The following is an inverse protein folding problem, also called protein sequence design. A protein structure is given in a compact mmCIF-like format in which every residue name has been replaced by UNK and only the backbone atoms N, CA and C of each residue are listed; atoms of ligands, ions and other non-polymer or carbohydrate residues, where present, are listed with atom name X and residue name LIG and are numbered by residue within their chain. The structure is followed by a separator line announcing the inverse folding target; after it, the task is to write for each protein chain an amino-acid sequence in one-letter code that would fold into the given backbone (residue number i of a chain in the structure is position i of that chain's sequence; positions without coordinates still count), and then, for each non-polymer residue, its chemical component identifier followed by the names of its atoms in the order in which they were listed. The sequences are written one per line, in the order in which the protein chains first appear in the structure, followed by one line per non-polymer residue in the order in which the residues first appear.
data_IF_131186030211
#
_entry.id   IF_131186030211
#
_cell.length_a   1.000
_cell.length_b   1.000
_cell.length_c   1.000
_cell.angle_alpha   90.00
_cell.angle_beta   90.00
_cell.angle_gamma   90.00
#
_symmetry.space_group_name_H-M   'P 1'
#
loop_
_entity.id
_entity.type
_entity.pdbx_description
1 polymer ?
#
# COMPACT_ATOMS: atom_id res chain seq x y z
N UNK A 1 2.21 23.85 -8.51
CA UNK A 1 1.61 22.88 -8.39
C UNK A 1 1.79 21.65 -7.76
N UNK A 2 2.93 20.47 -8.36
CA UNK A 2 3.66 19.87 -8.13
C UNK A 2 4.44 19.99 -7.36
N UNK A 3 5.23 21.02 -6.77
CA UNK A 3 6.47 21.30 -5.64
C UNK A 3 5.52 21.51 -4.27
N UNK A 4 4.35 21.81 -4.40
CA UNK A 4 3.69 21.88 -2.76
C UNK A 4 2.94 20.60 -2.90
N UNK A 5 2.67 19.51 -3.55
CA UNK A 5 2.32 18.20 -3.61
C UNK A 5 3.36 17.15 -2.41
N UNK A 6 4.77 17.34 -3.32
CA UNK A 6 5.72 16.74 -3.08
C UNK A 6 6.09 17.03 -1.54
N UNK A 7 5.80 18.52 -1.21
CA UNK A 7 6.04 19.15 0.01
C UNK A 7 5.05 17.95 1.13
N UNK A 8 4.02 18.73 0.88
CA UNK A 8 3.02 17.76 1.83
C UNK A 8 3.18 16.26 2.21
N UNK A 9 3.34 15.45 0.82
CA UNK A 9 3.55 14.18 1.28
C UNK A 9 4.87 13.91 2.02
N UNK A 10 5.73 14.53 2.02
CA UNK A 10 6.80 14.68 2.58
C UNK A 10 6.69 15.14 4.33
N UNK A 11 5.73 16.46 4.27
CA UNK A 11 5.28 16.74 5.87
C UNK A 11 4.53 15.32 6.30
N UNK A 12 3.66 14.73 5.40
CA UNK A 12 2.61 13.14 5.89
C UNK A 12 3.34 12.51 6.28
N UNK A 13 4.41 11.77 5.58
CA UNK A 13 5.27 11.11 5.63
C UNK A 13 6.27 11.33 6.98
N UNK A 14 6.57 12.20 7.37
CA UNK A 14 7.08 12.61 9.03
C UNK A 14 6.51 12.50 10.45
N UNK A 15 5.03 13.36 10.02
CA UNK A 15 3.99 13.23 10.77
C UNK A 15 3.59 11.84 11.33
N UNK A 16 3.61 10.93 10.12
CA UNK A 16 3.24 9.64 10.82
C UNK A 16 4.83 8.88 10.97
N UNK A 17 5.54 8.88 10.93
CA UNK A 17 6.88 8.40 11.47
C UNK A 17 6.39 8.74 13.20
N UNK A 18 6.57 10.25 13.22
CA UNK A 18 6.60 10.41 14.74
C UNK A 18 5.17 10.16 15.30
N UNK A 19 4.13 9.67 14.99
CA UNK A 19 3.36 8.57 15.74
C UNK A 19 3.44 7.04 15.50
N UNK A 20 4.27 6.68 15.43
CA UNK A 20 4.66 5.15 14.81
C UNK A 20 4.16 4.26 16.21
N UNK A 21 4.51 4.87 17.82
CA UNK A 21 4.76 4.37 18.56
C UNK A 21 2.96 4.67 19.48
N UNK A 22 2.26 5.03 18.51
CA UNK A 22 1.04 5.24 19.43
C UNK A 22 0.34 3.69 19.23
N UNK A 23 -0.76 4.16 20.43
CA UNK A 23 -1.61 2.94 20.33
C UNK A 23 -2.66 3.03 19.55
N UNK A 24 -3.31 2.07 18.62
CA UNK A 24 -4.50 2.12 18.08
C UNK A 24 -5.39 0.93 18.87
N UNK A 25 -6.12 1.65 19.14
CA UNK A 25 -7.39 1.50 20.31
C UNK A 25 -8.49 1.01 19.77
N UNK A 26 -8.88 1.63 18.03
CA UNK A 26 -10.00 2.13 17.52
C UNK A 26 -9.54 1.50 15.94
N UNK A 27 -10.96 1.42 15.53
CA UNK A 27 -10.72 1.24 13.96
C UNK A 27 -12.23 0.79 13.24
N UNK A 28 -11.84 0.28 11.95
CA UNK A 28 -13.01 -0.68 11.27
C UNK A 28 -12.81 -1.68 10.29
N UNK A 29 -13.66 -2.52 10.39
CA UNK A 29 -12.92 -3.52 9.42
C UNK A 29 -14.45 -2.72 8.17
N UNK A 30 -13.98 -2.82 6.52
CA UNK A 30 -14.98 -2.85 6.08
C UNK A 30 -14.28 -4.12 4.58
N UNK A 31 -15.51 -4.27 4.15
CA UNK A 31 -15.53 -5.44 2.74
C UNK A 31 -15.94 -4.20 1.61
N UNK A 32 -15.76 -4.49 0.22
CA UNK A 32 -15.43 -4.37 -1.11
C UNK A 32 -16.27 -5.45 -2.03
N UNK A 33 -17.71 -5.82 -2.25
CA UNK A 33 -17.89 -6.79 -3.35
C UNK A 33 -17.60 -6.45 -4.22
N UNK A 34 -17.26 -6.90 -5.27
CA UNK A 34 -17.15 -6.45 -6.73
C UNK A 34 -17.53 -8.02 -8.19
N UNK A 35 -18.30 -7.34 -9.26
CA UNK A 35 -18.93 -8.49 -9.99
C UNK A 35 -19.62 -10.03 -9.45
N UNK A 36 -20.80 -9.57 -8.54
CA UNK A 36 -21.74 -9.98 -8.33
C UNK A 36 -21.21 -10.94 -7.11
N UNK A 37 -19.97 -10.45 -6.66
CA UNK A 37 -19.79 -11.48 -5.46
C UNK A 37 -18.74 -12.37 -5.64
N UNK A 38 -18.70 -12.35 -7.37
CA UNK A 38 -17.20 -13.17 -7.35
C UNK A 38 -16.07 -13.11 -7.28
N UNK A 39 -15.53 -11.47 -6.59
CA UNK A 39 -14.37 -11.20 -5.59
C UNK A 39 -14.60 -9.93 -4.58
N UNK A 40 -14.23 -10.28 -2.81
CA UNK A 40 -14.38 -9.38 -2.28
C UNK A 40 -12.62 -8.98 -1.96
N UNK A 41 -13.04 -7.68 -1.31
CA UNK A 41 -11.42 -7.09 -0.75
C UNK A 41 -12.30 -6.67 0.41
N UNK A 42 -11.59 -7.21 1.55
CA UNK A 42 -11.49 -6.84 2.91
C UNK A 42 -10.50 -6.18 3.62
N UNK A 43 -10.74 -5.04 4.11
CA UNK A 43 -9.41 -4.27 4.96
C UNK A 43 -9.46 -4.27 6.75
N UNK A 44 -8.94 -3.95 7.41
CA UNK A 44 -8.98 -3.27 8.73
C UNK A 44 -7.64 -1.71 8.60
N UNK A 45 -8.89 -1.03 8.80
CA UNK A 45 -8.28 -0.06 9.19
C UNK A 45 -8.07 0.38 10.24
N UNK A 46 -7.09 0.89 11.42
CA UNK A 46 -7.10 1.28 12.91
C UNK A 46 -6.59 2.21 12.87
N UNK A 47 -7.17 3.27 14.03
CA UNK A 47 -6.60 4.69 14.24
C UNK A 47 -6.77 4.77 15.78
N UNK A 48 -6.47 5.82 16.84
CA UNK A 48 -6.20 6.10 18.03
C UNK A 48 -8.03 5.65 18.21
N UNK A 49 -8.68 6.55 17.99
CA UNK A 49 -10.14 7.06 19.18
C UNK A 49 -11.10 6.53 17.88
N UNK A 50 -12.25 6.20 18.72
CA UNK A 50 -13.57 5.99 18.27
C UNK A 50 -13.82 7.46 17.13
N UNK A 51 -13.86 8.32 17.65
CA UNK A 51 -14.01 9.23 17.27
C UNK A 51 -13.80 9.61 15.65
N UNK A 52 -12.15 9.25 15.35
CA UNK A 52 -12.12 8.99 13.72
C UNK A 52 -12.12 8.01 12.92
N UNK A 53 -12.44 6.68 14.07
CA UNK A 53 -13.41 5.48 13.75
C UNK A 53 -14.93 5.88 12.99
N UNK A 54 -15.25 6.68 13.55
CA UNK A 54 -16.59 6.87 13.05
C UNK A 54 -16.87 7.82 12.28
N UNK A 55 -15.66 8.69 11.49
CA UNK A 55 -15.82 9.90 10.61
C UNK A 55 -16.04 9.16 9.25
N UNK A 56 -17.22 9.45 8.31
CA UNK A 56 -17.23 9.59 6.79
C UNK A 56 -15.72 9.56 6.49
N UNK A 57 -14.81 10.28 6.33
CA UNK A 57 -13.81 10.21 5.49
C UNK A 57 -12.09 9.39 5.73
N UNK A 58 -12.63 8.62 7.20
CA UNK A 58 -12.05 7.75 7.29
C UNK A 58 -12.47 6.11 6.94
N UNK A 59 -14.03 6.05 6.83
CA UNK A 59 -14.79 5.23 6.33
C UNK A 59 -14.78 4.95 4.56
N UNK A 60 -14.54 5.88 3.80
CA UNK A 60 -14.22 6.43 2.49
C UNK A 60 -12.92 5.65 2.19
N UNK A 61 -11.95 6.26 2.77
CA UNK A 61 -10.35 5.48 3.00
C UNK A 61 -10.67 4.24 3.24
N UNK A 62 -10.88 3.60 4.16
CA UNK A 62 -11.16 2.38 4.57
C UNK A 62 -11.90 1.52 3.16
N UNK A 63 -13.09 2.23 2.74
CA UNK A 63 -13.62 1.56 1.86
C UNK A 63 -13.26 1.80 0.32
N UNK A 64 -12.15 2.96 0.09
CA UNK A 64 -11.43 2.79 -1.04
C UNK A 64 -10.45 2.28 -1.86
N UNK A 65 -9.55 1.84 -0.02
CA UNK A 65 -8.71 0.47 -0.14
C UNK A 65 -8.93 -0.94 -0.22
N UNK A 66 -10.38 -1.24 0.03
CA UNK A 66 -11.07 -2.52 0.34
C UNK A 66 -11.56 -2.80 -1.28
N UNK A 67 -11.64 -1.86 -1.95
CA UNK A 67 -11.72 -1.74 -3.42
C UNK A 67 -10.85 -2.16 -4.18
N UNK A 68 -9.71 -1.51 -3.97
CA UNK A 68 -8.22 -1.85 -4.71
C UNK A 68 -7.88 -3.20 -4.02
N UNK A 69 -7.99 -3.31 -3.23
CA UNK A 69 -7.71 -4.44 -2.82
C UNK A 69 -8.41 -5.93 -3.92
N UNK A 70 -9.41 -5.91 -3.79
CA UNK A 70 -10.51 -6.75 -4.42
C UNK A 70 -9.81 -6.56 -6.30
N UNK A 71 -9.07 -5.55 -6.68
CA UNK A 71 -9.34 -5.05 -8.13
C UNK A 71 -7.26 -5.37 -8.46
N UNK A 72 -6.79 -5.03 -7.51
CA UNK A 72 -5.12 -5.22 -7.79
C UNK A 72 -4.48 -6.56 -7.09
N UNK A 73 -5.56 -7.22 -6.71
CA UNK A 73 -4.29 -8.61 -6.18
C UNK A 73 -3.54 -8.37 -5.07
N UNK A 74 -2.94 -7.56 -4.12
CA UNK A 74 -1.57 -7.64 -3.98
C UNK A 74 -1.11 -8.83 -2.88
N UNK A 75 0.07 -9.04 -3.04
CA UNK A 75 0.37 -9.97 -2.36
C UNK A 75 0.53 -9.76 -1.14
N UNK A 76 1.66 -8.89 -0.69
CA UNK A 76 2.41 -8.42 0.42
C UNK A 76 1.38 -7.11 1.03
N UNK A 77 1.09 -6.93 2.37
CA UNK A 77 0.74 -5.62 2.99
C UNK A 77 2.16 -4.33 2.82
N UNK A 78 2.79 -5.09 3.44
CA UNK A 78 4.50 -3.90 2.63
C UNK A 78 6.00 -5.02 2.63
N UNK A 79 6.85 -4.19 2.40
CA UNK A 79 8.02 -4.38 2.20
C UNK A 79 8.54 -5.73 3.36
N UNK A 80 8.39 -5.14 4.50
CA UNK A 80 8.61 -5.76 5.49
C UNK A 80 8.12 -7.86 5.43
N UNK A 81 6.89 -7.84 5.06
CA UNK A 81 6.48 -9.33 4.79
C UNK A 81 7.88 -10.00 3.25
N UNK A 82 8.39 -9.26 3.19
CA UNK A 82 8.32 -9.87 1.81
C UNK A 82 10.04 -10.63 2.07
N UNK A 83 9.73 -11.99 1.83
CA UNK A 83 11.22 -12.77 2.17
C UNK A 83 11.84 -12.80 1.30
N UNK A 84 13.27 -13.48 1.10
CA UNK A 84 13.96 -13.58 -0.16
C UNK A 84 13.61 -14.54 -1.14
N UNK A 85 12.82 -15.92 -0.38
CA UNK A 85 12.54 -16.97 -0.79
C UNK A 85 11.11 -16.33 -1.77
N UNK A 86 10.49 -15.18 -1.64
CA UNK A 86 9.29 -14.69 -2.74
C UNK A 86 10.14 -14.01 -3.89
N UNK A 87 11.20 -13.87 -3.79
CA UNK A 87 11.79 -13.10 -5.22
C UNK A 87 12.60 -14.08 -5.88
N UNK A 88 13.20 -15.31 -5.24
CA UNK A 88 14.11 -16.52 -5.81
C UNK A 88 13.59 -16.28 -7.24
N UNK A 89 12.02 -16.97 -7.71
CA UNK A 89 11.58 -17.19 -9.29
C UNK A 89 11.68 -15.97 -9.78
N UNK A 90 11.31 -15.15 -9.41
CA UNK A 90 11.37 -13.41 -10.27
C UNK A 90 12.80 -13.19 -10.20
N UNK A 91 13.77 -12.94 -9.15
CA UNK A 91 15.60 -12.78 -9.47
C UNK A 91 15.58 -13.66 -10.71
N UNK A 92 15.70 -15.15 -11.15
CA UNK A 92 15.94 -15.71 -11.75
C UNK A 92 15.06 -15.61 -13.33
N UNK A 93 14.78 -15.19 -13.25
CA UNK A 93 13.68 -14.79 -14.37
C UNK A 93 14.32 -13.47 -15.03
N UNK A 94 14.56 -12.07 -14.36
CA UNK A 94 15.42 -11.01 -14.34
C UNK A 94 16.94 -11.34 -14.93
N UNK A 95 17.39 -12.37 -13.98
CA UNK A 95 18.97 -12.58 -14.60
C UNK A 95 18.84 -13.27 -15.86
N UNK A 96 18.15 -13.64 -16.43
CA UNK A 96 18.36 -14.08 -17.72
C UNK A 96 17.68 -13.57 -18.61
N UNK A 97 16.95 -12.54 -18.48
CA UNK A 97 16.84 -11.29 -19.11
C UNK A 97 17.59 -10.04 -19.44
N UNK A 98 18.30 -9.97 -18.13
CA UNK A 98 19.26 -9.13 -18.07
C UNK A 98 20.83 -9.71 -18.60
N UNK A 99 20.76 -11.02 -18.88
CA UNK A 99 21.75 -11.62 -19.89
C UNK A 99 22.99 -10.66 -20.65
N UNK A 100 21.87 -10.11 -21.74
CA UNK A 100 22.50 -9.04 -22.77
C UNK A 100 22.72 -7.93 -22.58
N UNK A 101 22.52 -7.29 -21.09
CA UNK A 101 22.86 -6.58 -20.64
C UNK A 101 24.57 -6.20 -20.45
N UNK A 102 25.04 -5.26 -20.47
CA UNK A 102 26.55 -5.41 -20.19
C UNK A 102 26.85 -5.43 -18.89
N UNK A 103 27.96 -6.25 -18.33
CA UNK A 103 28.02 -6.59 -16.79
C UNK A 103 27.96 -5.51 -15.87
N UNK A 104 28.92 -4.25 -16.24
CA UNK A 104 28.37 -3.01 -15.64
C UNK A 104 26.91 -2.41 -14.96
N UNK A 105 26.30 -2.84 -16.27
CA UNK A 105 24.65 -2.17 -15.80
C UNK A 105 23.86 -3.43 -15.61
N UNK A 106 24.30 -4.72 -15.19
CA UNK A 106 23.44 -5.91 -14.70
C UNK A 106 22.86 -5.71 -13.72
N UNK A 107 23.51 -5.44 -12.97
CA UNK A 107 23.16 -5.60 -11.27
C UNK A 107 22.01 -4.49 -11.05
N UNK A 108 22.11 -3.40 -11.99
CA UNK A 108 21.30 -2.22 -11.57
C UNK A 108 19.96 -2.68 -12.33
N UNK A 109 19.88 -3.19 -13.29
CA UNK A 109 18.90 -3.46 -14.31
C UNK A 109 17.89 -4.21 -13.42
N UNK A 110 18.82 -6.00 -13.31
CA UNK A 110 17.99 -6.48 -12.21
C UNK A 110 17.26 -5.94 -10.83
N UNK A 111 18.22 -4.82 -9.96
CA UNK A 111 17.58 -3.87 -8.59
C UNK A 111 16.62 -3.53 -9.75
N UNK A 112 16.66 -2.75 -10.52
CA UNK A 112 15.12 -2.31 -11.04
C UNK A 112 14.04 -2.66 -11.47
N UNK A 113 14.08 -4.31 -12.16
CA UNK A 113 13.18 -5.04 -11.90
C UNK A 113 12.79 -5.57 -10.86
N UNK A 114 13.59 -5.46 -9.84
CA UNK A 114 13.17 -6.32 -9.15
C UNK A 114 11.90 -5.09 -8.02
N UNK A 115 12.20 -3.88 -7.79
CA UNK A 115 12.02 -2.76 -7.14
C UNK A 115 10.60 -2.42 -8.00
N UNK A 116 10.42 -2.26 -9.53
CA UNK A 116 9.09 -2.38 -10.11
C UNK A 116 8.16 -3.53 -9.93
N UNK A 117 8.84 -4.90 -9.45
CA UNK A 117 7.81 -5.78 -9.26
C UNK A 117 6.92 -5.99 -7.90
N UNK A 118 7.99 -5.60 -7.00
CA UNK A 118 7.69 -5.56 -5.48
C UNK A 118 6.29 -4.31 -5.78
N UNK A 119 6.22 -3.31 -6.57
CA UNK A 119 6.26 -1.77 -6.64
C UNK A 119 4.36 -2.47 -7.41
N UNK A 120 4.19 -3.31 -7.97
CA UNK A 120 2.91 -3.82 -8.27
C UNK A 120 2.29 -5.01 -7.08
N UNK A 121 3.68 -5.42 -6.40
CA UNK A 121 2.17 -6.60 -5.53
C UNK A 121 2.46 -6.34 -3.89
N UNK A 122 3.41 -5.02 -3.63
CA UNK A 122 2.85 -4.21 -2.05
C UNK A 122 1.97 -3.50 -1.70
N UNK A 123 0.73 -4.03 -1.19
CA UNK A 123 0.02 -3.25 -1.39
C UNK A 123 0.32 -1.49 -0.62
N UNK A 124 0.91 -1.19 0.15
CA UNK A 124 1.23 -0.10 0.35
C UNK A 124 1.91 0.71 -0.72
N UNK A 125 2.53 0.38 -1.75
CA UNK A 125 2.97 0.76 -2.77
C UNK A 125 2.46 1.04 -4.02
N UNK A 126 1.73 0.01 -4.03
CA UNK A 126 0.37 0.04 -5.44
C UNK A 126 0.22 1.81 -5.26
N UNK A 127 -0.46 1.97 -6.89
CA UNK A 127 -0.63 3.59 -6.86
C UNK A 127 -2.24 3.17 -6.81
N UNK A 128 -2.81 3.89 -5.97
CA UNK A 128 -4.47 3.41 -6.18
C UNK A 128 -5.23 3.90 -7.43
N UNK A 129 -5.98 2.94 -7.40
CA UNK A 129 -6.91 2.49 -8.92
C UNK A 129 -7.50 3.45 -9.16
N UNK A 130 -7.92 4.64 -8.48
CA UNK A 130 -8.63 5.94 -8.72
C UNK A 130 -8.35 6.64 -9.09
N UNK A 131 -6.94 7.23 -8.01
CA UNK A 131 -5.85 8.02 -8.16
C UNK A 131 -4.88 7.20 -8.21
N UNK A 132 -4.26 7.40 -9.50
CA UNK A 132 -2.75 7.24 -9.84
C UNK A 132 -1.42 7.70 -9.70
N UNK A 133 -1.82 8.88 -9.00
CA UNK A 133 -0.92 10.31 -8.27
C UNK A 133 -0.54 10.06 -7.24
N UNK A 134 -1.18 8.70 -6.32
CA UNK A 134 -0.92 8.58 -4.73
C UNK A 134 -0.62 6.88 -4.87
N UNK A 135 -0.21 6.68 -3.89
CA UNK A 135 0.47 5.43 -3.89
C UNK A 135 -0.77 4.80 -2.29
N UNK A 136 -1.23 4.03 -1.82
CA UNK A 136 -2.15 3.62 -0.93
C UNK A 136 -1.52 3.99 0.32
N UNK A 137 -0.05 3.62 0.58
CA UNK A 137 1.12 4.50 1.76
C UNK A 137 0.74 5.78 2.01
N UNK A 138 1.05 6.65 0.75
CA UNK A 138 0.43 7.96 0.63
C UNK A 138 -0.79 8.50 1.39
N UNK A 139 -2.11 7.64 0.93
CA UNK A 139 -3.38 8.15 1.33
C UNK A 139 -3.70 7.71 2.58
N UNK A 140 -2.60 6.66 3.33
CA UNK A 140 -2.45 6.47 4.60
C UNK A 140 -1.86 7.73 5.44
N UNK A 141 -0.49 7.95 5.21
CA UNK A 141 0.07 9.31 6.04
C UNK A 141 -0.63 10.23 5.82
N UNK A 142 -1.42 10.61 4.69
CA UNK A 142 -2.51 11.91 4.12
C UNK A 142 -3.07 11.90 5.16
N UNK A 143 -4.01 10.67 5.88
CA UNK A 143 -4.90 10.45 6.45
C UNK A 143 -4.40 10.74 8.17
N UNK A 144 -3.55 10.33 8.64
CA UNK A 144 -2.37 10.73 9.71
C UNK A 144 -2.32 12.04 10.16
N UNK A 145 -2.53 12.53 8.98
CA UNK A 145 -2.30 14.12 9.07
C UNK A 145 -3.26 15.08 9.13
N UNK A 146 -4.68 14.47 8.25
CA UNK A 146 -5.81 15.28 8.32
C UNK A 146 -6.44 14.96 9.72
N UNK A 147 -6.40 13.43 10.40
CA UNK A 147 -7.37 13.17 11.80
C UNK A 147 -5.96 13.32 12.91
N UNK A 148 -4.57 13.81 12.65
CA UNK A 148 -3.91 14.17 13.81
C UNK A 148 -3.94 12.96 14.90
N UNK A 149 -4.02 11.99 14.01
CA UNK A 149 -3.85 10.83 14.87
C UNK A 149 -3.09 9.76 14.15
N UNK A 150 -2.39 8.32 14.75
CA UNK A 150 -1.94 7.70 13.98
C UNK A 150 -2.95 7.04 13.28
N UNK A 151 -3.02 6.30 11.90
CA UNK A 151 -3.49 5.38 11.13
C UNK A 151 -2.87 4.46 10.31
N UNK A 152 -3.22 2.97 10.26
CA UNK A 152 -2.88 1.98 9.85
C UNK A 152 -3.79 0.79 9.71
N UNK A 153 -3.15 0.57 8.12
CA UNK A 153 -3.48 -0.43 7.86
C UNK A 153 -3.21 -1.85 8.29
N UNK A 154 -3.83 -2.30 9.51
CA UNK A 154 -3.70 -3.98 10.30
C UNK A 154 -3.83 -4.80 9.30
N UNK A 155 -4.85 -4.95 8.63
CA UNK A 155 -5.08 -6.13 7.42
C UNK A 155 -5.92 -6.08 6.67
N UNK A 156 -5.23 -6.97 5.79
CA UNK A 156 -6.06 -7.25 4.33
C UNK A 156 -6.22 -8.79 3.57
N UNK A 157 -7.79 -8.64 2.99
CA UNK A 157 -7.76 -10.25 2.83
C UNK A 157 -8.89 -9.89 1.34
N UNK A 158 -7.90 -10.44 0.28
CA UNK A 158 -8.92 -10.70 -0.64
C UNK A 158 -9.25 -12.17 -1.29
N UNK A 159 -10.46 -12.33 -1.48
CA UNK A 159 -11.32 -13.72 -1.80
C UNK A 159 -12.12 -13.49 -2.97
N UNK A 160 -11.51 -14.59 -3.99
CA UNK A 160 -12.45 -14.99 -5.22
C UNK A 160 -12.22 -16.00 -5.42
N UNK A 161 -13.56 -16.64 -6.09
CA UNK A 161 -14.29 -17.91 -6.81
C UNK A 161 -13.06 -18.05 -8.01
#
# INVERSE_FOLDING_TARGET
MEKAKVILRKASAISALKKADRELAAGIAVAYTHAGGAVVGAVVLACETDFVAKNEDFKALAYGIAMHVAAMNPQFKSRLEVQDSDLVAARAVFEAEAANVNEANRAKAIEGKIESYLRERVLLEQPFIKDPTQSIGEMINSAVQKFGEKVELVRYERLSV
#
